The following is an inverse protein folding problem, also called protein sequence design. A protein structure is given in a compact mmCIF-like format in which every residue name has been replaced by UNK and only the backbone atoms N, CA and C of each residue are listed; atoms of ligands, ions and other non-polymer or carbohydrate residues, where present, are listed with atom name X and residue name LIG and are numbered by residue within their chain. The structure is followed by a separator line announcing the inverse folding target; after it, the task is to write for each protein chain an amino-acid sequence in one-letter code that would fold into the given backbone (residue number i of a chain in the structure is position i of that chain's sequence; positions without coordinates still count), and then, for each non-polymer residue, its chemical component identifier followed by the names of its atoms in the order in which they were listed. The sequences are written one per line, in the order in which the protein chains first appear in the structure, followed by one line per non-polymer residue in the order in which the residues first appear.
data_IF_444614210709
#
_entry.id   IF_444614210709
#
_cell.length_a   1.000
_cell.length_b   1.000
_cell.length_c   1.000
_cell.angle_alpha   90.00
_cell.angle_beta   90.00
_cell.angle_gamma   90.00
#
_symmetry.space_group_name_H-M   'P 1'
#
loop_
_entity.id
_entity.type
_entity.pdbx_description
1 polymer ?
#
# COMPACT_ATOMS: atom_id res chain seq x y z
N UNK A 1 9.83 -13.43 -17.70
CA UNK A 1 9.37 -12.73 -16.09
C UNK A 1 11.25 -12.66 -15.40
N UNK A 2 11.24 -13.65 -14.87
CA UNK A 2 13.20 -14.12 -14.28
C UNK A 2 13.99 -13.20 -14.98
N UNK A 3 14.31 -13.94 -15.97
CA UNK A 3 15.07 -13.68 -16.88
C UNK A 3 15.33 -12.33 -16.98
N UNK A 4 14.07 -11.58 -17.60
CA UNK A 4 14.12 -10.00 -18.23
C UNK A 4 14.31 -9.17 -17.02
N UNK A 5 14.33 -10.06 -15.36
CA UNK A 5 14.65 -9.10 -13.87
C UNK A 5 15.86 -9.22 -13.61
N UNK A 6 16.89 -10.62 -14.50
CA UNK A 6 18.00 -10.24 -14.21
C UNK A 6 18.43 -9.81 -15.26
N UNK A 7 17.99 -9.46 -16.30
CA UNK A 7 18.31 -8.48 -17.23
C UNK A 7 18.58 -7.12 -17.21
N UNK A 8 17.62 -6.43 -16.75
CA UNK A 8 16.64 -5.39 -15.81
C UNK A 8 17.75 -5.04 -15.22
N UNK A 9 18.01 -5.96 -14.09
CA UNK A 9 18.88 -5.41 -12.92
C UNK A 9 20.62 -5.71 -12.98
N UNK A 10 20.65 -6.16 -14.42
CA UNK A 10 22.29 -5.82 -14.82
C UNK A 10 22.84 -3.90 -15.19
N UNK A 11 21.21 -3.80 -16.01
CA UNK A 11 21.54 -2.37 -17.10
C UNK A 11 20.97 -1.40 -16.61
N UNK A 12 20.29 -1.19 -15.73
CA UNK A 12 19.08 -0.29 -15.30
C UNK A 12 20.16 -0.10 -13.88
N UNK A 13 20.28 1.47 -14.39
CA UNK A 13 20.87 2.44 -12.95
C UNK A 13 19.11 2.33 -11.90
N UNK A 14 19.55 2.27 -10.46
CA UNK A 14 18.46 2.52 -9.18
C UNK A 14 17.68 3.50 -9.66
N UNK A 15 17.69 5.02 -9.79
CA UNK A 15 16.80 5.58 -10.35
C UNK A 15 15.71 5.68 -11.51
N UNK A 16 16.85 4.95 -12.43
CA UNK A 16 15.77 4.56 -13.57
C UNK A 16 15.09 3.15 -13.55
N UNK A 17 15.52 2.87 -12.67
CA UNK A 17 14.67 1.61 -12.47
C UNK A 17 13.26 1.81 -11.81
N UNK A 18 13.71 2.68 -10.73
CA UNK A 18 12.45 3.41 -9.95
C UNK A 18 11.37 3.96 -11.05
N UNK A 19 11.38 5.34 -11.81
CA UNK A 19 11.06 5.59 -12.87
C UNK A 19 10.47 4.70 -13.68
N UNK A 20 10.72 3.50 -14.21
CA UNK A 20 10.41 2.99 -15.06
C UNK A 20 9.41 1.94 -14.59
N UNK A 21 9.70 1.41 -13.10
CA UNK A 21 8.54 0.77 -12.69
C UNK A 21 7.50 1.64 -11.92
N UNK A 22 7.56 2.64 -11.85
CA UNK A 22 6.79 3.93 -11.05
C UNK A 22 5.43 3.89 -12.31
N UNK A 23 6.16 4.45 -13.91
CA UNK A 23 5.39 4.26 -15.04
C UNK A 23 5.14 3.07 -15.19
N UNK A 24 5.48 2.09 -15.25
CA UNK A 24 5.03 0.88 -15.57
C UNK A 24 3.85 0.38 -14.71
N UNK A 25 4.04 0.41 -13.21
CA UNK A 25 2.92 0.27 -12.63
C UNK A 25 2.02 1.01 -12.87
N UNK A 26 1.65 2.66 -12.73
CA UNK A 26 0.90 3.63 -13.31
C UNK A 26 0.54 3.08 -14.91
N UNK A 27 0.87 2.83 -15.49
CA UNK A 27 0.70 1.95 -17.23
C UNK A 27 -0.21 1.29 -16.84
N UNK A 28 -0.04 0.02 -15.88
CA UNK A 28 -0.74 -1.29 -15.49
C UNK A 28 -1.84 -1.16 -15.04
N UNK A 29 -2.15 0.44 -13.81
CA UNK A 29 -3.85 1.03 -13.68
C UNK A 29 -3.70 0.95 -14.34
N UNK A 30 -3.81 2.03 -15.32
CA UNK A 30 -4.28 3.01 -16.34
C UNK A 30 -4.98 2.12 -17.23
N UNK A 31 -4.22 0.90 -17.38
CA UNK A 31 -4.59 -0.06 -18.82
C UNK A 31 -6.15 -0.76 -18.23
N UNK A 32 -5.41 -1.61 -16.97
CA UNK A 32 -6.23 -2.17 -16.00
C UNK A 32 -7.98 -1.20 -15.98
N UNK A 33 -7.75 -0.21 -15.65
CA UNK A 33 -8.69 1.31 -15.27
C UNK A 33 -9.83 1.26 -16.50
N UNK A 34 -8.79 1.49 -17.57
CA UNK A 34 -9.54 1.30 -18.97
C UNK A 34 -10.19 0.41 -19.47
N UNK A 35 -9.41 -1.42 -19.48
CA UNK A 35 -10.03 -2.15 -19.67
C UNK A 35 -11.24 -2.90 -18.90
N UNK A 36 -10.95 -2.39 -17.42
CA UNK A 36 -12.10 -2.89 -16.47
C UNK A 36 -13.75 -1.59 -16.59
N UNK A 37 -13.53 -1.01 -17.40
CA UNK A 37 -14.79 0.01 -17.69
C UNK A 37 -16.23 -1.21 -17.69
N UNK A 38 -17.21 -1.37 -16.85
CA UNK A 38 -18.12 -1.78 -17.67
C UNK A 38 -18.56 -1.17 -18.63
N UNK A 39 -18.94 -2.03 -19.83
CA UNK A 39 -19.66 -1.69 -20.93
C UNK A 39 -20.81 -1.02 -20.57
N UNK A 40 -21.35 -0.14 -20.86
CA UNK A 40 -22.63 0.31 -20.23
C UNK A 40 -23.77 -0.92 -20.58
N UNK A 41 -24.25 -1.85 -20.22
CA UNK A 41 -25.39 -2.60 -20.53
C UNK A 41 -26.79 -1.88 -20.67
N UNK A 42 -27.00 -1.60 -21.55
CA UNK A 42 -28.25 -0.50 -21.58
C UNK A 42 -29.54 -1.77 -20.86
N UNK A 43 -30.88 -1.45 -20.93
CA UNK A 43 -31.74 -2.16 -20.13
C UNK A 43 -32.15 -2.68 -20.86
N UNK A 44 -32.35 -2.24 -22.36
CA UNK A 44 -33.00 -3.14 -23.62
C UNK A 44 -32.22 -4.81 -24.20
N UNK A 45 -30.73 -4.52 -23.54
CA UNK A 45 -30.04 -5.72 -23.76
C UNK A 45 -30.27 -6.99 -22.86
N UNK A 46 -30.80 -6.51 -21.76
CA UNK A 46 -30.92 -7.57 -20.42
C UNK A 46 -31.71 -8.77 -20.83
N UNK A 47 -32.78 -7.94 -21.42
CA UNK A 47 -34.45 -9.00 -21.72
C UNK A 47 -34.18 -10.00 -23.12
N UNK A 48 -33.23 -9.29 -24.10
CA UNK A 48 -33.39 -10.30 -25.17
C UNK A 48 -32.03 -11.21 -25.16
N UNK A 49 -31.00 -11.18 -24.56
CA UNK A 49 -30.04 -12.06 -24.64
C UNK A 49 -28.85 -12.16 -23.43
N UNK A 50 -29.60 -12.93 -22.25
CA UNK A 50 -28.64 -13.17 -21.28
C UNK A 50 -27.10 -13.71 -21.41
N UNK A 51 -27.21 -14.70 -22.83
CA UNK A 51 -26.28 -15.47 -22.95
C UNK A 51 -25.37 -14.76 -23.63
N UNK A 52 -25.51 -13.56 -24.54
CA UNK A 52 -24.21 -12.93 -25.37
C UNK A 52 -23.80 -11.86 -24.13
N UNK A 53 -24.37 -11.46 -23.10
CA UNK A 53 -23.93 -10.67 -22.12
C UNK A 53 -22.76 -11.89 -21.57
N UNK A 54 -23.35 -12.77 -20.81
CA UNK A 54 -22.38 -13.81 -20.19
C UNK A 54 -21.03 -13.88 -21.15
N UNK A 55 -21.15 -14.37 -22.84
CA UNK A 55 -19.88 -14.56 -23.55
C UNK A 55 -19.29 -13.22 -23.30
N UNK A 56 -19.62 -12.15 -23.47
CA UNK A 56 -19.08 -10.77 -23.32
C UNK A 56 -18.43 -10.55 -21.87
N UNK A 57 -18.90 -11.08 -20.89
CA UNK A 57 -18.22 -10.68 -19.57
C UNK A 57 -17.23 -11.95 -19.74
N UNK A 58 -17.26 -12.84 -20.37
CA UNK A 58 -16.06 -14.24 -20.31
C UNK A 58 -15.38 -13.55 -21.29
N UNK A 59 -15.70 -12.76 -22.34
CA UNK A 59 -14.74 -12.69 -23.52
C UNK A 59 -12.98 -11.96 -22.98
N UNK A 60 -13.17 -11.32 -22.11
CA UNK A 60 -12.14 -10.26 -20.89
C UNK A 60 -11.65 -11.25 -20.54
N UNK A 61 -11.93 -12.72 -20.11
CA UNK A 61 -11.28 -13.59 -19.07
C UNK A 61 -10.66 -15.27 -20.12
N UNK A 62 -10.75 -14.87 -20.95
CA UNK A 62 -10.32 -15.87 -22.74
C UNK A 62 -9.53 -15.86 -22.66
N UNK A 63 -8.56 -14.38 -22.10
CA UNK A 63 -6.59 -14.79 -21.68
C UNK A 63 -6.79 -15.82 -21.08
N UNK A 64 -7.23 -16.54 -19.79
CA UNK A 64 -6.58 -17.22 -19.10
C UNK A 64 -6.68 -18.72 -19.94
N UNK A 65 -7.46 -18.95 -20.86
CA UNK A 65 -8.01 -20.40 -21.76
C UNK A 65 -6.78 -20.27 -23.15
N UNK A 66 -5.93 -19.43 -22.97
CA UNK A 66 -4.78 -19.19 -24.16
C UNK A 66 -4.25 -20.60 -23.66
N UNK A 67 -4.16 -21.48 -25.39
CA UNK A 67 -3.78 -23.31 -25.14
C UNK A 67 -2.19 -23.59 -24.39
N UNK A 68 -1.23 -22.00 -24.45
CA UNK A 68 -0.35 -22.34 -24.21
C UNK A 68 0.12 -21.61 -22.58
N UNK A 69 -0.81 -21.54 -22.14
CA UNK A 69 -0.54 -20.93 -20.45
C UNK A 69 -0.61 -22.57 -19.75
N UNK A 70 -0.15 -22.37 -18.77
CA UNK A 70 -0.10 -23.17 -17.64
C UNK A 70 -1.32 -23.06 -17.34
N UNK A 71 -2.33 -21.97 -16.60
CA UNK A 71 -3.68 -22.26 -16.65
C UNK A 71 -4.38 -22.67 -17.10
N UNK A 72 -4.36 -22.52 -18.62
CA UNK A 72 -5.27 -23.98 -19.67
C UNK A 72 -4.89 -25.12 -19.09
N UNK A 73 -3.81 -26.05 -19.10
CA UNK A 73 -3.07 -27.11 -18.95
C UNK A 73 -3.98 -27.71 -17.62
N UNK A 74 -3.79 -26.95 -16.44
CA UNK A 74 -4.10 -27.04 -15.23
C UNK A 74 -5.72 -27.03 -15.09
N UNK A 75 -6.08 -26.22 -16.00
CA UNK A 75 -7.65 -26.52 -16.23
C UNK A 75 -8.49 -27.63 -16.58
N UNK A 76 -7.75 -27.86 -17.87
CA UNK A 76 -8.46 -28.69 -18.51
C UNK A 76 -7.41 -29.78 -18.38
N UNK A 77 -6.74 -30.31 -17.13
CA UNK A 77 -6.75 -31.32 -16.87
C UNK A 77 -7.51 -31.89 -15.48
N UNK A 78 -7.63 -30.49 -14.66
CA UNK A 78 -8.73 -30.49 -14.00
C UNK A 78 -10.05 -30.96 -14.45
N UNK A 79 -10.37 -30.87 -15.59
CA UNK A 79 -12.08 -30.47 -15.99
C UNK A 79 -12.21 -32.39 -16.57
N UNK A 80 -11.09 -33.01 -17.13
CA UNK A 80 -10.96 -34.67 -18.19
C UNK A 80 -10.85 -35.15 -16.96
N UNK A 81 -10.23 -34.76 -16.10
CA UNK A 81 -10.53 -36.18 -14.62
C UNK A 81 -11.63 -35.83 -14.20
N UNK A 82 -12.28 -34.83 -13.93
CA UNK A 82 -14.02 -34.39 -13.09
C UNK A 82 -14.95 -35.66 -14.16
N UNK A 83 -14.53 -35.53 -15.76
CA UNK A 83 -15.72 -36.59 -16.85
C UNK A 83 -15.05 -37.62 -16.88
N UNK A 84 -14.01 -37.97 -16.04
CA UNK A 84 -13.08 -39.60 -16.16
C UNK A 84 -12.50 -40.13 -17.80
N UNK A 85 -12.05 -38.98 -18.23
CA UNK A 85 -11.23 -39.26 -18.65
C UNK A 85 -9.63 -38.91 -18.34
N UNK A 86 -9.41 -40.29 -18.17
CA UNK A 86 -8.28 -40.47 -16.76
C UNK A 86 -6.74 -40.04 -18.13
N UNK A 87 -6.67 -40.49 -19.16
CA UNK A 87 -5.89 -40.10 -20.60
C UNK A 87 -5.39 -39.04 -20.69
N UNK A 88 -6.49 -38.01 -20.71
CA UNK A 88 -6.55 -36.54 -20.81
C UNK A 88 -5.72 -36.08 -19.80
N UNK A 89 -5.92 -36.33 -18.81
CA UNK A 89 -5.64 -35.31 -16.95
C UNK A 89 -4.18 -36.17 -16.90
N UNK A 90 -3.65 -37.51 -17.62
CA UNK A 90 -2.14 -37.68 -17.28
C UNK A 90 -1.73 -37.09 -18.58
N UNK A 91 -2.07 -36.78 -19.72
CA UNK A 91 -1.01 -35.82 -20.71
C UNK A 91 -1.17 -34.43 -20.52
N UNK A 92 -1.92 -33.35 -19.75
CA UNK A 92 -2.01 -32.42 -19.53
C UNK A 92 -0.92 -32.78 -17.97
N UNK A 93 -0.94 -33.36 -17.26
CA UNK A 93 -0.17 -33.51 -16.14
C UNK A 93 1.34 -33.76 -16.24
N UNK A 94 1.80 -34.76 -17.37
CA UNK A 94 2.97 -34.93 -18.27
C UNK A 94 3.65 -33.27 -18.73
N UNK A 95 2.61 -32.84 -19.12
CA UNK A 95 3.04 -31.40 -20.33
C UNK A 95 3.53 -30.94 -18.91
N UNK A 96 2.83 -30.28 -17.96
CA UNK A 96 3.00 -29.71 -17.12
C UNK A 96 4.30 -30.19 -15.90
N UNK A 97 4.45 -30.95 -16.23
CA UNK A 97 5.67 -31.66 -15.37
C UNK A 97 7.06 -31.29 -16.52
N UNK A 98 6.97 -31.62 -17.78
CA UNK A 98 8.17 -31.36 -18.52
C UNK A 98 8.44 -29.68 -18.53
N UNK A 99 7.50 -29.15 -18.71
CA UNK A 99 7.72 -27.73 -18.86
C UNK A 99 8.55 -27.47 -17.32
N UNK A 100 8.16 -27.85 -16.07
CA UNK A 100 8.80 -27.22 -15.20
C UNK A 100 10.06 -27.80 -14.82
N UNK A 101 10.12 -28.95 -15.42
CA UNK A 101 11.89 -29.85 -15.17
C UNK A 101 12.81 -28.97 -16.19
N UNK A 102 12.25 -28.80 -17.22
CA UNK A 102 12.77 -28.08 -18.46
C UNK A 102 13.31 -26.52 -17.85
N UNK A 103 11.98 -25.75 -17.55
CA UNK A 103 12.63 -24.26 -16.65
C UNK A 103 13.11 -24.40 -15.64
N UNK A 104 12.92 -25.62 -14.58
CA UNK A 104 13.55 -25.21 -13.34
C UNK A 104 15.10 -26.02 -13.56
N UNK A 105 15.16 -26.77 -14.15
CA UNK A 105 16.39 -27.03 -15.20
C UNK A 105 17.68 -25.99 -15.62
N UNK A 106 16.67 -25.00 -16.73
CA UNK A 106 17.37 -24.04 -17.16
C UNK A 106 17.69 -23.06 -15.85
N UNK A 107 16.84 -22.80 -15.16
CA UNK A 107 16.91 -21.92 -13.75
C UNK A 107 17.95 -22.43 -13.27
N UNK A 108 18.31 -23.63 -12.52
CA UNK A 108 19.48 -24.39 -11.68
C UNK A 108 20.94 -24.15 -12.56
N UNK A 109 20.73 -24.14 -13.65
CA UNK A 109 21.99 -24.36 -14.39
C UNK A 109 23.12 -23.07 -14.96
N UNK A 110 21.61 -22.26 -16.07
CA UNK A 110 22.43 -21.36 -16.72
C UNK A 110 22.21 -19.57 -15.83
N UNK A 111 20.87 -19.63 -14.58
CA UNK A 111 20.55 -18.57 -14.13
C UNK A 111 21.78 -18.37 -12.99
N UNK A 112 22.80 -19.04 -12.33
CA UNK A 112 23.48 -18.83 -11.04
C UNK A 112 24.74 -17.65 -11.82
N UNK A 113 25.52 -17.30 -12.86
CA UNK A 113 26.18 -16.49 -12.82
C UNK A 113 25.71 -15.62 -13.09
N UNK A 114 24.73 -15.44 -13.50
CA UNK A 114 23.93 -14.09 -14.08
C UNK A 114 23.34 -13.70 -12.87
N UNK A 115 22.90 -14.46 -11.43
CA UNK A 115 22.03 -13.90 -11.03
C UNK A 115 22.92 -13.55 -9.42
N UNK A 116 24.11 -14.08 -9.36
CA UNK A 116 25.33 -13.74 -8.52
C UNK A 116 26.17 -12.14 -9.35
N UNK A 117 26.37 -11.77 -10.66
CA UNK A 117 26.69 -10.76 -11.33
C UNK A 117 25.75 -9.26 -10.87
N UNK A 118 24.64 -10.26 -11.66
CA UNK A 118 23.52 -8.73 -10.94
C UNK A 118 23.22 -8.63 -9.76
N UNK A 119 23.32 -9.53 -8.71
CA UNK A 119 23.00 -9.29 -6.94
C UNK A 119 24.49 -8.73 -6.74
N UNK A 120 25.45 -8.90 -7.25
CA UNK A 120 26.88 -7.90 -7.15
C UNK A 120 26.91 -6.60 -7.78
N UNK A 121 26.29 -6.49 -9.16
CA UNK A 121 26.09 -5.48 -9.96
C UNK A 121 25.19 -4.26 -8.86
N UNK A 122 23.79 -4.53 -8.06
CA UNK A 122 23.16 -3.58 -7.53
C UNK A 122 23.65 -3.46 -6.35
N UNK A 123 24.46 -4.83 -5.25
CA UNK A 123 24.62 -4.17 -4.23
C UNK A 123 26.46 -3.46 -3.99
N UNK A 124 27.10 -3.18 -5.03
CA UNK A 124 27.64 -2.75 -5.00
C UNK A 124 27.53 -0.76 -5.78
N UNK A 125 26.17 -0.26 -6.63
CA UNK A 125 26.12 0.86 -7.04
C UNK A 125 25.92 1.26 -5.60
N UNK A 126 26.75 1.94 -5.17
CA UNK A 126 26.51 3.12 -4.34
C UNK A 126 25.89 4.19 -5.15
N UNK A 127 25.14 5.08 -4.22
CA UNK A 127 23.96 6.11 -5.39
C UNK A 127 24.16 7.39 -6.50
N UNK A 128 25.06 6.85 -6.67
CA UNK A 128 26.16 7.91 -7.95
C UNK A 128 25.05 7.54 -8.91
N UNK A 129 23.70 8.60 -9.93
CA UNK A 129 23.00 7.66 -10.94
C UNK A 129 24.38 7.85 -11.84
N UNK A 130 24.59 7.18 -12.40
CA UNK A 130 25.46 7.42 -13.97
C UNK A 130 25.24 5.95 -15.07
N UNK A 131 24.36 6.22 -16.36
CA UNK A 131 24.34 5.40 -16.98
C UNK A 131 25.58 4.81 -17.20
N UNK A 132 26.08 3.60 -16.86
CA UNK A 132 27.75 3.33 -17.98
C UNK A 132 28.44 3.70 -18.85
N UNK A 133 27.25 3.43 -19.78
CA UNK A 133 27.20 3.62 -21.33
C UNK A 133 28.03 4.70 -21.75
N UNK A 134 26.99 5.91 -21.03
CA UNK A 134 27.97 7.50 -21.32
C UNK A 134 28.85 7.56 -20.58
N UNK A 135 29.07 6.68 -19.53
CA UNK A 135 31.00 7.11 -18.63
C UNK A 135 31.72 6.42 -19.73
N UNK A 136 31.81 5.63 -20.63
CA UNK A 136 32.71 4.93 -21.33
C UNK A 136 34.03 6.06 -21.93
N UNK A 137 33.80 7.26 -22.17
CA UNK A 137 34.27 8.47 -23.22
C UNK A 137 34.81 9.36 -21.90
N UNK A 138 34.82 9.39 -20.68
CA UNK A 138 35.35 9.93 -19.63
C UNK A 138 36.29 9.66 -18.74
N UNK A 139 37.79 9.89 -19.11
CA UNK A 139 39.16 9.35 -18.05
C UNK A 139 39.39 10.66 -17.23
N UNK A 140 38.02 10.37 -16.15
CA UNK A 140 37.85 11.24 -14.72
C UNK A 140 37.63 10.47 -13.60
N UNK A 141 38.51 8.86 -13.39
CA UNK A 141 38.88 8.34 -12.09
C UNK A 141 39.57 8.75 -11.32
N UNK A 142 40.19 10.35 -11.42
CA UNK A 142 40.70 10.91 -10.80
C UNK A 142 40.00 12.05 -9.41
N UNK A 143 39.01 12.28 -10.18
CA UNK A 143 38.36 13.32 -9.41
C UNK A 143 36.79 12.88 -8.61
N UNK A 144 37.16 12.28 -7.67
CA UNK A 144 36.83 11.20 -6.68
C UNK A 144 36.92 11.89 -5.63
N UNK A 145 37.65 12.65 -5.29
CA UNK A 145 37.92 13.52 -3.48
C UNK A 145 37.09 14.89 -2.91
N UNK A 146 36.01 15.63 -4.31
CA UNK A 146 35.65 16.99 -4.57
C UNK A 146 34.41 17.18 -4.73
N UNK A 147 33.45 16.01 -4.98
CA UNK A 147 32.01 16.57 -4.97
C UNK A 147 31.46 17.37 -3.80
N UNK A 148 31.51 17.99 -3.69
CA UNK A 148 30.68 18.88 -2.60
C UNK A 148 29.48 18.45 -2.82
N UNK A 149 29.14 17.90 -1.35
CA UNK A 149 27.96 17.36 -0.78
C UNK A 149 26.54 18.69 -1.56
N UNK A 150 26.25 18.23 -2.77
CA UNK A 150 25.21 18.98 -3.72
C UNK A 150 24.11 19.10 -2.65
N UNK A 151 23.56 20.18 -2.39
CA UNK A 151 22.12 20.00 -1.74
C UNK A 151 21.08 19.38 -2.75
N UNK A 152 20.65 18.67 -2.22
CA UNK A 152 19.22 17.14 -3.28
C UNK A 152 18.20 17.99 -3.18
N UNK A 153 17.28 17.70 -3.81
CA UNK A 153 15.66 17.56 -4.01
C UNK A 153 15.37 17.65 -2.21
N UNK A 154 15.52 16.86 -1.88
CA UNK A 154 15.61 16.60 -0.42
C UNK A 154 15.43 17.44 0.85
N UNK A 155 16.72 18.13 0.35
CA UNK A 155 17.14 19.24 0.88
C UNK A 155 16.65 20.60 1.18
N UNK A 156 16.03 20.92 0.36
CA UNK A 156 15.11 21.74 -0.93
C UNK A 156 13.58 21.80 0.18
N UNK A 157 13.18 20.13 -0.68
CA UNK A 157 12.08 20.08 0.28
C UNK A 157 11.81 19.92 1.91
N UNK A 158 12.98 19.96 2.62
CA UNK A 158 13.45 19.69 4.08
C UNK A 158 12.91 21.11 4.44
N UNK A 159 13.11 22.06 3.22
CA UNK A 159 12.97 23.60 3.92
C UNK A 159 11.48 23.65 3.82
N UNK A 160 10.77 23.27 2.82
CA UNK A 160 9.16 23.53 3.17
C UNK A 160 8.68 22.95 4.71
N UNK A 161 9.47 21.93 5.53
CA UNK A 161 9.22 21.52 6.81
C UNK A 161 9.69 22.63 7.85
N UNK A 162 9.49 23.93 7.32
CA UNK A 162 10.43 25.10 8.50
C UNK A 162 9.76 24.86 9.84
N UNK A 163 8.14 24.60 10.01
CA UNK A 163 8.04 24.45 11.33
C UNK A 163 8.67 23.16 12.19
N UNK A 164 9.08 22.61 11.47
CA UNK A 164 10.27 21.30 12.63
C UNK A 164 11.68 21.87 13.13
N UNK A 165 12.41 21.29 13.88
CA UNK A 165 13.65 21.63 14.64
C UNK A 165 14.27 20.63 13.94
N UNK A 166 15.35 21.28 13.37
CA UNK A 166 16.61 21.00 12.59
C UNK A 166 16.66 19.43 12.42
N UNK A 167 17.03 18.63 13.71
CA UNK A 167 16.73 17.69 14.13
C UNK A 167 16.17 16.33 13.65
N UNK A 168 15.17 17.03 13.76
CA UNK A 168 13.49 16.60 13.53
C UNK A 168 13.38 16.24 12.29
N UNK A 169 13.94 17.14 11.31
CA UNK A 169 14.05 17.40 9.85
C UNK A 169 14.80 16.38 9.28
N UNK A 170 16.66 16.43 10.04
CA UNK A 170 16.93 15.46 9.52
C UNK A 170 16.72 13.75 9.60
N UNK A 171 16.18 13.39 10.56
CA UNK A 171 15.36 12.56 11.05
C UNK A 171 14.73 12.01 9.78
N UNK A 172 13.28 12.98 9.58
CA UNK A 172 12.44 12.69 8.37
C UNK A 172 13.38 12.66 6.69
N UNK A 173 14.39 13.07 6.42
CA UNK A 173 14.95 12.94 5.13
C UNK A 173 15.77 12.07 5.09
N UNK A 174 16.53 11.39 6.72
CA UNK A 174 16.90 9.98 6.67
C UNK A 174 15.72 8.87 6.22
N UNK A 175 14.64 9.07 6.92
CA UNK A 175 13.85 8.14 6.83
C UNK A 175 13.14 8.20 5.00
N UNK A 176 12.66 9.25 4.49
CA UNK A 176 12.25 9.61 3.24
C UNK A 176 13.71 8.64 2.10
N UNK A 177 14.41 9.42 2.54
CA UNK A 177 15.86 8.60 1.81
C UNK A 177 15.38 6.94 2.10
N UNK A 178 15.75 6.37 3.00
CA UNK A 178 15.84 4.81 3.46
C UNK A 178 14.57 4.18 2.97
N UNK A 179 13.75 4.95 3.07
CA UNK A 179 12.41 4.28 2.44
C UNK A 179 12.73 4.63 0.53
N UNK A 180 12.54 5.75 -0.03
CA UNK A 180 13.09 5.94 -1.03
C UNK A 180 14.37 4.21 -1.75
N UNK A 181 15.10 3.99 -1.20
CA UNK A 181 16.08 3.20 -1.13
C UNK A 181 15.64 1.95 -1.13
N UNK A 182 14.41 1.51 -0.24
CA UNK A 182 13.77 0.34 -0.08
C UNK A 182 12.94 0.19 -1.49
N UNK A 183 13.55 -0.95 -2.27
CA UNK A 183 12.76 -1.06 -3.83
C UNK A 183 11.44 -1.93 -3.62
N UNK A 184 11.31 -2.45 -1.97
CA UNK A 184 10.79 -3.84 -1.77
C UNK A 184 9.14 -2.93 -1.09
N UNK A 185 9.57 -1.78 -0.36
CA UNK A 185 8.72 -1.39 0.64
C UNK A 185 7.83 -0.13 -0.40
N UNK A 186 8.56 0.83 -0.84
CA UNK A 186 7.94 1.54 -2.04
C UNK A 186 7.02 0.74 -2.68
N UNK A 187 7.39 -0.51 -3.47
CA UNK A 187 6.65 -1.13 -4.70
C UNK A 187 4.86 -1.02 -4.15
N UNK A 188 5.83 -1.79 -3.02
CA UNK A 188 4.14 -2.25 -2.22
C UNK A 188 3.48 -1.64 -2.18
N UNK A 189 3.96 -0.30 -1.83
CA UNK A 189 2.87 1.09 -1.67
C UNK A 189 2.32 1.75 -3.22
N UNK A 190 3.08 1.32 -4.02
CA UNK A 190 2.84 2.34 -4.72
C UNK A 190 1.88 0.94 -5.81
N UNK A 191 1.86 -0.38 -5.32
CA UNK A 191 0.51 -1.82 -6.24
C UNK A 191 -0.61 -1.37 -5.11
N UNK A 192 -0.65 -1.04 -3.65
CA UNK A 192 -1.79 -1.06 -2.88
C UNK A 192 -2.10 0.39 -3.20
N UNK A 193 -1.67 1.39 -3.53
CA UNK A 193 -2.37 2.89 -3.89
C UNK A 193 -2.89 2.68 -5.46
N UNK A 194 -2.39 1.98 -6.05
CA UNK A 194 -3.21 1.57 -7.43
C UNK A 194 -4.37 0.89 -7.34
N UNK A 195 -4.34 -0.23 -6.56
CA UNK A 195 -5.51 -1.21 -6.04
C UNK A 195 -6.65 0.09 -6.01
N UNK A 196 -6.10 0.93 -4.73
CA UNK A 196 -7.00 1.87 -4.28
C UNK A 196 -7.66 3.01 -5.01
N UNK A 197 -6.93 3.61 -5.84
CA UNK A 197 -7.12 4.41 -7.54
C UNK A 197 -8.32 3.36 -8.17
N UNK A 198 -7.97 2.07 -8.22
CA UNK A 198 -8.84 1.54 -9.39
C UNK A 198 -9.96 1.18 -8.92
N UNK A 199 -10.11 0.73 -7.64
CA UNK A 199 -11.52 0.19 -6.81
C UNK A 199 -12.39 1.83 -7.05
N UNK A 200 -11.63 3.27 -6.46
CA UNK A 200 -12.56 4.08 -6.79
C UNK A 200 -12.72 4.62 -7.86
N UNK A 201 -12.24 4.13 -8.87
CA UNK A 201 -12.74 4.61 -10.67
C UNK A 201 -13.70 3.53 -10.97
N UNK A 202 -13.55 2.50 -10.13
CA UNK A 202 -14.95 1.26 -10.20
C UNK A 202 -16.04 1.63 -9.27
N UNK A 203 -15.81 2.46 -8.42
CA UNK A 203 -17.59 3.12 -7.45
C UNK A 203 -18.04 3.64 -8.37
N UNK A 204 -17.60 4.78 -9.26
CA UNK A 204 -17.68 5.87 -10.72
C UNK A 204 -18.87 5.38 -11.10
N UNK A 205 -18.59 4.12 -11.47
CA UNK A 205 -19.89 3.74 -12.45
C UNK A 205 -21.18 2.99 -11.53
N UNK A 206 -20.60 2.08 -10.28
CA UNK A 206 -21.57 2.10 -9.49
C UNK A 206 -22.66 3.32 -8.83
N UNK A 207 -22.25 4.44 -8.75
CA UNK A 207 -23.16 5.25 -8.21
C UNK A 207 -23.95 6.01 -9.72
N UNK A 208 -23.76 5.80 -10.69
CA UNK A 208 -24.65 6.15 -11.87
C UNK A 208 -26.05 5.33 -11.96
N UNK A 209 -26.38 4.16 -10.97
CA UNK A 209 -27.27 3.27 -11.79
C UNK A 209 -27.88 3.32 -9.57
N UNK A 210 -27.37 4.14 -9.20
CA UNK A 210 -28.46 3.68 -8.17
C UNK A 210 -29.37 5.45 -8.02
N UNK A 211 -30.32 4.51 -7.80
CA UNK A 211 -31.55 5.53 -8.18
C UNK A 211 -32.61 6.12 -7.02
N UNK A 212 -31.91 5.15 -5.54
CA UNK A 212 -32.95 5.53 -4.06
C UNK A 212 -31.70 6.09 -3.19
N UNK A 213 -32.20 7.22 -2.43
CA UNK A 213 -31.07 7.86 -1.09
C UNK A 213 -30.79 6.79 -0.29
N UNK A 214 -31.06 5.61 0.23
CA UNK A 214 -31.08 4.44 0.93
C UNK A 214 -29.81 4.27 0.58
N UNK A 215 -29.39 3.79 -0.66
CA UNK A 215 -28.38 2.75 -1.52
C UNK A 215 -27.27 3.43 -1.69
N UNK A 216 -27.14 5.23 -1.89
CA UNK A 216 -26.48 6.52 -1.68
C UNK A 216 -25.96 6.56 -0.42
N UNK A 217 -26.54 6.65 0.59
CA UNK A 217 -26.33 6.54 2.15
C UNK A 217 -25.95 5.45 2.79
N UNK A 218 -26.29 3.95 2.49
CA UNK A 218 -25.41 2.96 2.73
C UNK A 218 -24.01 2.88 1.78
N UNK A 219 -23.82 3.22 0.20
CA UNK A 219 -22.58 3.00 -0.03
C UNK A 219 -21.78 3.93 0.14
N UNK A 220 -22.51 5.50 0.98
CA UNK A 220 -20.94 6.17 1.48
C UNK A 220 -20.63 6.29 2.61
N UNK A 221 -21.52 4.86 3.31
CA UNK A 221 -20.68 4.82 4.78
C UNK A 221 -19.93 3.25 5.03
N UNK A 222 -20.59 2.44 3.71
CA UNK A 222 -19.27 1.43 3.59
C UNK A 222 -18.26 1.90 2.93
N UNK A 223 -18.47 2.79 1.57
CA UNK A 223 -17.02 3.53 1.38
C UNK A 223 -16.32 4.01 2.11
N UNK A 224 -16.14 5.01 3.19
CA UNK A 224 -15.81 5.45 4.61
C UNK A 224 -15.27 4.41 5.73
N UNK A 225 -16.23 3.15 5.59
CA UNK A 225 -15.26 1.97 6.16
C UNK A 225 -14.15 1.35 5.06
N UNK A 226 -14.64 1.18 3.76
CA UNK A 226 -13.48 0.69 2.74
C UNK A 226 -12.21 1.76 2.52
N UNK A 227 -12.03 3.23 2.98
CA UNK A 227 -11.26 4.08 3.16
C UNK A 227 -10.70 3.80 4.42
N UNK A 228 -11.32 3.65 5.39
CA UNK A 228 -10.65 3.63 6.89
C UNK A 228 -9.59 1.65 6.62
N UNK A 229 -10.45 0.76 6.37
CA UNK A 229 -10.11 -0.76 6.58
C UNK A 229 -8.05 -0.40 5.40
N UNK A 230 -8.79 0.43 4.55
CA UNK A 230 -7.35 0.37 3.41
C UNK A 230 -6.13 1.25 4.59
N UNK A 231 -6.74 2.27 5.08
CA UNK A 231 -5.78 3.04 5.75
C UNK A 231 -5.06 1.71 7.15
N UNK A 232 -6.38 1.82 7.93
CA UNK A 232 -5.38 0.54 8.54
C UNK A 232 -4.68 -0.32 7.90
N UNK A 233 -4.81 -1.14 6.76
CA UNK A 233 -3.65 -1.65 6.14
C UNK A 233 -2.26 -0.97 5.95
N UNK A 234 -2.51 0.15 5.48
CA UNK A 234 -1.18 1.08 5.04
C UNK A 234 -0.61 0.95 6.52
N UNK A 235 -1.29 1.79 7.40
CA UNK A 235 -0.83 1.94 8.73
C UNK A 235 0.23 0.75 9.27
N UNK A 236 -0.69 -0.16 9.04
CA UNK A 236 -0.26 -1.40 9.83
C UNK A 236 0.87 -2.14 9.37
N UNK A 237 0.97 -1.67 7.72
CA UNK A 237 2.31 -2.43 7.03
C UNK A 237 3.21 -1.62 7.16
N UNK A 238 3.04 -0.07 7.13
CA UNK A 238 4.45 1.28 6.79
C UNK A 238 4.62 1.36 8.42
N UNK A 239 3.93 2.14 9.21
CA UNK A 239 4.13 2.72 10.46
C UNK A 239 3.89 2.17 11.64
N UNK A 240 3.38 0.94 11.74
CA UNK A 240 3.72 -0.08 12.76
C UNK A 240 5.54 -0.70 13.03
N UNK A 241 5.82 -1.03 11.43
CA UNK A 241 7.04 -1.45 11.72
C UNK A 241 8.60 -0.29 11.59
N UNK A 242 7.80 0.53 11.62
CA UNK A 242 9.21 2.28 11.74
C UNK A 242 9.93 2.04 12.71
N UNK A 243 9.52 1.98 14.07
CA UNK A 243 10.59 1.86 15.09
C UNK A 243 11.22 0.54 15.16
N UNK A 244 10.54 -0.63 14.92
CA UNK A 244 11.48 -2.13 14.81
C UNK A 244 12.29 -1.98 13.42
N UNK A 245 12.08 -1.32 12.95
CA UNK A 245 12.88 -1.07 11.49
C UNK A 245 14.72 -0.50 11.74
N UNK A 246 14.14 0.35 13.10
CA UNK A 246 15.61 1.15 13.39
C UNK A 246 16.72 -0.17 13.60
N UNK A 247 16.60 -1.43 14.06
CA UNK A 247 17.01 -2.53 14.26
C UNK A 247 18.33 -2.38 15.50
N UNK A 248 19.07 -3.00 14.52
CA UNK A 248 20.48 -3.07 15.75
C UNK A 248 21.24 -1.50 15.77
N UNK A 249 20.38 -0.55 14.94
CA UNK A 249 20.95 0.87 14.88
C UNK A 249 20.54 1.67 15.31
N UNK A 250 19.81 1.29 17.00
CA UNK A 250 18.48 1.75 17.25
C UNK A 250 19.54 3.06 18.78
N UNK A 251 20.74 2.44 18.76
CA UNK A 251 21.31 2.70 20.11
C UNK A 251 22.00 4.30 19.25
N UNK A 252 22.65 4.08 17.77
CA UNK A 252 22.61 5.86 17.26
C UNK A 252 21.58 7.07 17.51
N UNK A 253 20.67 6.16 17.66
CA UNK A 253 19.58 7.28 17.71
C UNK A 253 19.23 7.76 18.98
N UNK A 254 19.44 6.74 19.81
CA UNK A 254 19.80 7.03 21.56
C UNK A 254 20.54 7.59 21.76
N UNK A 255 21.77 8.10 21.36
CA UNK A 255 22.80 8.54 22.13
C UNK A 255 22.44 9.77 21.25
N UNK A 256 21.68 10.25 20.04
CA UNK A 256 21.48 11.40 19.51
C UNK A 256 20.67 12.75 20.40
N UNK A 257 21.04 14.09 20.78
CA UNK A 257 20.39 15.06 21.20
C UNK A 257 19.12 15.23 21.62
N UNK A 258 18.46 14.36 20.46
CA UNK A 258 17.00 14.69 20.22
C UNK A 258 15.86 13.46 21.30
N UNK A 259 16.52 12.54 21.94
CA UNK A 259 16.05 11.70 23.09
C UNK A 259 15.04 10.90 22.29
N UNK A 260 14.74 9.43 22.73
CA UNK A 260 13.87 8.55 21.63
C UNK A 260 12.75 8.90 21.84
N UNK A 261 11.97 9.64 22.34
CA UNK A 261 10.91 9.78 22.66
C UNK A 261 10.40 10.98 21.74
N UNK A 262 11.73 12.37 21.46
CA UNK A 262 11.21 13.33 20.59
C UNK A 262 11.22 12.27 18.90
N UNK A 263 11.75 11.31 18.92
CA UNK A 263 12.00 10.48 17.36
C UNK A 263 11.24 9.81 17.40
N UNK A 264 10.44 9.02 18.22
CA UNK A 264 9.13 8.18 18.32
C UNK A 264 7.72 9.48 18.04
N UNK A 265 7.79 10.43 18.88
CA UNK A 265 6.86 11.98 18.22
C UNK A 265 6.71 12.07 16.50
N UNK A 266 8.22 12.42 16.22
CA UNK A 266 8.53 13.24 14.96
C UNK A 266 7.83 12.24 14.05
N UNK A 267 8.43 10.77 14.11
CA UNK A 267 7.72 9.38 13.18
C UNK A 267 5.93 9.57 13.08
N UNK A 268 5.31 10.12 14.15
CA UNK A 268 4.19 9.46 15.10
C UNK A 268 3.37 11.16 14.05
N UNK A 269 3.77 12.08 14.03
CA UNK A 269 3.70 13.39 13.23
C UNK A 269 3.90 12.82 11.86
N UNK A 270 4.91 13.46 11.69
CA UNK A 270 5.16 12.54 10.10
C UNK A 270 4.67 11.64 9.26
N UNK A 271 4.21 10.10 10.32
CA UNK A 271 3.26 9.64 9.58
C UNK A 271 2.10 9.73 9.54
N UNK A 272 1.34 10.18 10.55
CA UNK A 272 0.01 11.05 10.86
C UNK A 272 -0.06 11.99 9.39
N UNK A 273 0.39 12.73 9.48
CA UNK A 273 0.45 13.71 8.20
C UNK A 273 0.36 13.36 6.80
N UNK A 274 1.46 11.78 6.62
CA UNK A 274 1.20 11.62 5.22
C UNK A 274 0.28 11.07 5.05
N UNK A 275 -0.06 10.03 6.19
CA UNK A 275 -1.28 9.17 5.85
C UNK A 275 -2.77 9.74 5.78
N UNK A 276 -2.85 10.78 6.95
CA UNK A 276 -4.08 11.48 6.55
C UNK A 276 -3.94 12.47 5.42
N UNK A 277 -3.05 12.79 4.48
CA UNK A 277 -3.28 13.59 3.57
C UNK A 277 -3.65 12.63 2.70
N UNK A 278 -2.84 11.86 2.61
CA UNK A 278 -3.38 10.44 1.38
C UNK A 278 -5.01 10.01 1.53
N UNK A 279 -5.61 9.72 2.78
CA UNK A 279 -6.78 9.13 3.28
C UNK A 279 -8.04 10.27 3.24
N UNK A 280 -7.63 11.67 3.21
CA UNK A 280 -8.49 12.99 2.52
C UNK A 280 -8.71 13.21 1.63
N UNK A 281 -7.76 12.93 0.76
CA UNK A 281 -7.71 12.86 -0.73
C UNK A 281 -8.63 11.96 -1.50
N UNK A 282 -8.33 10.92 -0.80
CA UNK A 282 -8.79 9.30 -1.38
C UNK A 282 -10.57 9.12 -1.09
N UNK A 283 -11.03 10.04 0.20
CA UNK A 283 -12.24 10.08 0.63
C UNK A 283 -12.68 11.60 -0.20
N UNK A 284 -12.33 12.33 -0.35
CA UNK A 284 -12.93 13.39 -0.65
C UNK A 284 -12.96 13.27 -2.40
N UNK A 285 -12.14 12.76 -3.12
CA UNK A 285 -12.69 11.98 -4.58
C UNK A 285 -13.28 11.04 -4.87
N UNK A 286 -13.68 10.30 -3.36
CA UNK A 286 -14.72 9.32 -3.72
C UNK A 286 -15.74 9.83 -3.37
N UNK A 287 -16.09 10.78 -2.66
CA UNK A 287 -17.37 11.33 -2.14
C UNK A 287 -17.98 12.25 -3.47
N UNK A 288 -16.69 12.93 -4.15
CA UNK A 288 -16.76 13.92 -5.54
C UNK A 288 -17.46 13.18 -6.57
N UNK A 289 -17.11 11.93 -6.61
CA UNK A 289 -17.34 10.67 -7.47
C UNK A 289 -18.91 9.98 -7.03
N UNK A 290 -19.13 10.27 -6.06
CA UNK A 290 -20.48 9.51 -5.87
C UNK A 290 -21.27 10.45 -6.04
N UNK A 291 -21.46 11.60 -6.37
CA UNK A 291 -22.09 12.99 -6.30
C UNK A 291 -23.21 13.45 -5.01
N UNK A 292 -22.47 13.19 -4.05
CA UNK A 292 -22.78 13.19 -2.33
C UNK A 292 -22.37 15.28 -2.18
N UNK A 293 -23.42 15.46 -1.30
CA UNK A 293 -23.55 16.55 -1.24
C UNK A 293 -22.51 17.30 -0.18
N UNK A 294 -21.79 18.20 -0.39
CA UNK A 294 -20.84 18.77 0.45
C UNK A 294 -20.61 18.92 1.78
N UNK A 295 -21.91 19.00 2.04
CA UNK A 295 -21.83 19.12 3.85
C UNK A 295 -21.43 17.55 4.27
N UNK A 296 -21.87 16.54 3.48
CA UNK A 296 -21.53 15.24 4.03
C UNK A 296 -20.02 14.75 3.87
N UNK A 297 -19.99 15.07 2.13
CA UNK A 297 -18.17 15.18 1.88
C UNK A 297 -17.28 15.80 2.92
N UNK A 298 -17.89 17.37 3.73
CA UNK A 298 -16.64 17.57 5.07
C UNK A 298 -17.02 16.31 5.97
N UNK A 299 -18.35 16.11 6.31
CA UNK A 299 -18.43 15.06 7.42
C UNK A 299 -17.74 13.78 7.64
N UNK A 300 -17.33 12.92 6.04
CA UNK A 300 -17.00 11.87 6.14
C UNK A 300 -15.21 12.02 6.04
N UNK A 301 -14.69 13.30 5.35
CA UNK A 301 -13.59 13.87 5.49
C UNK A 301 -12.86 14.26 6.94
N UNK A 302 -13.56 14.92 7.53
CA UNK A 302 -13.39 14.82 9.37
C UNK A 302 -13.48 13.74 9.69
N UNK A 303 -14.70 12.58 9.54
CA UNK A 303 -14.65 11.60 10.41
C UNK A 303 -13.53 11.24 9.98
N UNK A 304 -12.80 10.35 8.83
CA UNK A 304 -11.63 9.91 8.30
C UNK A 304 -10.30 10.47 9.02
N UNK A 305 -10.32 11.48 8.72
CA UNK A 305 -9.12 12.48 9.91
C UNK A 305 -8.93 12.08 10.94
N UNK A 306 -10.13 11.91 12.38
CA UNK A 306 -9.84 12.10 13.35
C UNK A 306 -9.61 10.14 13.68
N UNK A 307 -10.11 9.23 12.18
CA UNK A 307 -9.87 8.11 12.31
C UNK A 307 -7.94 7.64 12.07
N UNK A 308 -7.61 8.33 10.99
CA UNK A 308 -6.53 8.33 10.37
C UNK A 308 -5.28 8.76 11.75
N UNK A 309 -5.91 9.81 12.44
CA UNK A 309 -4.89 10.21 13.95
C UNK A 309 -5.13 8.97 14.64
N UNK A 310 -6.02 8.49 15.12
CA UNK A 310 -6.46 7.37 15.87
C UNK A 310 -5.36 6.12 15.14
N UNK A 311 -5.75 5.23 14.27
CA UNK A 311 -5.13 4.56 13.90
C UNK A 311 -3.60 4.58 13.75
N UNK A 312 -3.16 5.28 13.33
CA UNK A 312 -1.77 6.07 13.38
C UNK A 312 -0.94 5.75 14.36
N UNK A 313 -1.87 6.61 16.04
CA UNK A 313 -0.91 6.48 17.32
C UNK A 313 -1.40 5.44 17.56
N UNK A 314 -2.37 4.53 17.17
CA UNK A 314 -1.98 3.00 18.04
C UNK A 314 -1.09 2.25 17.17
N UNK A 315 -0.99 2.23 15.92
CA UNK A 315 0.38 1.92 15.08
C UNK A 315 1.65 2.05 15.77
N UNK A 316 1.99 3.19 15.86
CA UNK A 316 3.19 3.95 16.07
C UNK A 316 2.92 3.57 17.44
N UNK A 317 2.30 3.62 18.72
CA UNK A 317 2.31 3.04 20.32
C UNK A 317 2.35 1.65 20.30
N UNK A 318 1.68 0.64 19.86
CA UNK A 318 2.18 -0.62 19.70
C UNK A 318 3.18 -1.14 18.92
N UNK A 319 4.04 -0.32 18.07
CA UNK A 319 5.37 -0.72 17.81
C UNK A 319 5.98 -0.52 18.72
N UNK A 320 5.94 0.67 19.53
CA UNK A 320 6.68 1.22 20.41
C UNK A 320 6.88 0.28 21.46
N UNK A 321 5.99 -0.29 21.82
CA UNK A 321 5.25 -1.06 22.88
C UNK A 321 5.81 -2.81 22.91
N UNK A 322 5.93 -2.98 21.57
CA UNK A 322 6.40 -4.47 21.19
C UNK A 322 7.40 -4.67 20.03
N UNK A 323 8.57 -3.43 20.26
CA UNK A 323 10.12 -3.77 19.10
C UNK A 323 10.28 -4.90 18.90
N UNK A 324 10.51 -5.13 17.91
CA UNK A 324 11.27 -5.98 17.45
C UNK A 324 12.91 -5.66 16.44
N UNK A 325 13.50 -5.40 17.14
CA UNK A 325 14.84 -5.02 16.58
C UNK A 325 15.89 -6.26 15.97
N UNK A 326 15.57 -7.50 16.08
CA UNK A 326 16.35 -8.50 15.38
C UNK A 326 15.85 -8.45 14.48
N UNK A 327 14.65 -8.54 13.52
CA UNK A 327 14.35 -8.81 12.42
C UNK A 327 14.34 -7.55 11.55
N UNK A 328 15.01 -7.87 10.48
CA UNK A 328 15.38 -6.55 9.43
C UNK A 328 14.03 -6.19 8.30
N UNK A 329 12.83 -7.69 8.10
CA UNK A 329 12.34 -7.76 7.25
C UNK A 329 10.88 -7.37 7.83
N UNK A 330 10.14 -6.14 7.24
CA UNK A 330 9.02 -5.32 7.99
C UNK A 330 7.89 -6.24 7.80
N UNK A 331 7.45 -7.17 6.61
CA UNK A 331 7.02 -8.68 6.64
C UNK A 331 6.14 -9.46 7.51
N UNK A 332 8.11 -9.53 8.36
CA UNK A 332 7.79 -10.41 9.36
C UNK A 332 7.58 -9.76 11.00
N UNK A 333 7.69 -8.45 10.98
CA UNK A 333 8.12 -7.60 12.23
C UNK A 333 6.15 -7.18 12.83
N UNK A 334 5.38 -7.33 10.88
CA UNK A 334 3.65 -7.19 11.19
C UNK A 334 3.17 -8.30 11.29
N UNK A 335 3.80 -9.51 10.88
CA UNK A 335 3.31 -10.85 10.99
C UNK A 335 3.57 -11.26 12.94
N UNK A 336 4.09 -10.54 13.33
CA UNK A 336 4.14 -10.60 15.00
C UNK A 336 3.01 -10.42 15.94
N UNK A 337 3.43 -10.98 16.79
CA UNK A 337 2.24 -10.75 18.08
C UNK A 337 1.45 -9.51 18.13
N UNK A 338 2.91 -8.60 18.08
CA UNK A 338 2.02 -6.61 18.48
C UNK A 338 1.40 -6.44 17.07
N UNK A 339 1.60 -6.76 15.71
CA UNK A 339 1.51 -6.56 14.52
C UNK A 339 -0.36 -6.94 14.39
N UNK A 340 -0.45 -8.17 14.82
CA UNK A 340 -1.92 -8.88 14.59
C UNK A 340 -2.49 -8.20 15.93
N UNK A 341 -2.41 -7.91 16.85
CA UNK A 341 -3.15 -7.32 17.96
C UNK A 341 -3.21 -5.43 17.19
N UNK A 342 -2.57 -5.32 16.45
CA UNK A 342 -2.91 -3.50 15.89
C UNK A 342 -3.65 -3.91 14.92
N UNK A 343 -3.42 -4.99 13.74
CA UNK A 343 -4.78 -4.87 12.78
C UNK A 343 -6.06 -5.78 13.99
N UNK A 344 -6.17 -6.17 14.91
CA UNK A 344 -7.69 -6.65 15.36
C UNK A 344 -7.81 -5.58 16.05
N UNK A 345 -7.43 -4.94 16.47
CA UNK A 345 -7.83 -3.56 17.33
C UNK A 345 -7.95 -2.63 16.23
N UNK A 346 -7.52 -2.37 15.11
CA UNK A 346 -7.89 -1.11 14.39
C UNK A 346 -8.92 -1.61 13.44
N UNK A 347 -9.18 -3.04 13.42
CA UNK A 347 -10.27 -3.61 12.64
C UNK A 347 -11.58 -3.29 13.66
N UNK A 348 -11.62 -3.62 14.41
CA UNK A 348 -13.09 -3.54 15.65
C UNK A 348 -12.90 -2.02 16.00
N UNK A 349 -12.02 -0.96 15.82
CA UNK A 349 -12.45 0.31 15.94
C UNK A 349 -13.28 0.91 14.80
N UNK A 350 -12.88 0.64 13.72
CA UNK A 350 -13.07 0.79 12.51
C UNK A 350 -14.79 0.36 12.14
N UNK A 351 -15.05 -0.78 12.56
CA UNK A 351 -16.14 -1.17 12.43
C UNK A 351 -16.91 -0.88 13.50
N UNK A 352 -16.91 -0.67 14.72
CA UNK A 352 -17.44 -0.21 15.14
C UNK A 352 -17.53 1.42 15.44
N UNK A 353 -16.45 2.85 15.31
CA UNK A 353 -16.84 3.76 14.73
C UNK A 353 -17.74 3.80 13.78
N UNK A 354 -17.68 2.98 12.81
CA UNK A 354 -18.07 3.46 11.27
C UNK A 354 -19.68 3.12 11.66
N UNK A 355 -20.11 1.87 12.32
CA UNK A 355 -21.68 1.89 12.31
C UNK A 355 -22.18 2.86 13.57
N UNK A 356 -21.29 3.50 14.45
CA UNK A 356 -21.50 4.21 15.42
C UNK A 356 -22.15 5.81 14.18
N UNK A 357 -21.12 5.93 13.49
CA UNK A 357 -21.26 7.00 12.88
C UNK A 357 -22.39 7.47 11.55
N UNK A 358 -22.46 5.66 11.31
CA UNK A 358 -24.25 5.15 10.63
C UNK A 358 -25.44 5.41 11.27
N UNK A 359 -25.37 5.04 12.13
CA UNK A 359 -26.16 4.78 12.94
C UNK A 359 -26.94 6.50 14.16
N UNK A 360 -25.65 7.15 14.09
CA UNK A 360 -26.07 8.55 14.63
C UNK A 360 -26.17 9.81 14.01
N UNK A 361 -26.21 9.13 12.29
CA UNK A 361 -26.12 10.14 11.17
C UNK A 361 -27.26 11.09 11.15
N UNK A 362 -27.32 12.51 10.86
CA UNK A 362 -28.53 13.17 10.46
C UNK A 362 -29.50 12.36 9.08
N UNK A 363 -28.51 11.97 8.33
CA UNK A 363 -28.93 11.96 6.84
C UNK A 363 -28.98 10.23 6.79
N UNK A 364 -28.50 9.09 7.52
CA UNK A 364 -28.56 7.88 7.44
C UNK A 364 -30.48 7.59 7.78
N UNK A 365 -30.50 6.48 7.44
CA UNK A 365 -31.65 5.89 7.73
C UNK A 365 -33.08 6.28 8.50
N UNK A 366 -33.01 7.62 7.62
CA UNK A 366 -34.42 8.01 8.53
C UNK A 366 -34.37 9.09 9.50
N UNK A 367 -32.93 9.88 9.77
CA UNK A 367 -32.44 11.00 10.44
C UNK A 367 -32.43 11.01 11.84
N UNK A 368 -31.49 10.61 12.74
CA UNK A 368 -31.48 10.87 14.02
C UNK A 368 -31.60 12.63 14.47
N UNK A 369 -32.12 12.45 16.11
CA UNK A 369 -32.27 13.53 16.69
C UNK A 369 -31.16 14.56 16.48
N UNK A 370 -31.10 15.59 16.30
CA UNK A 370 -29.89 16.76 16.51
C UNK A 370 -29.37 16.23 18.22
N UNK A 371 -29.52 15.41 18.73
CA UNK A 371 -29.36 15.42 20.47
C UNK A 371 -28.47 14.02 19.90
N UNK A 372 -28.60 13.05 19.49
CA UNK A 372 -28.15 11.95 19.41
C UNK A 372 -27.09 11.73 17.87
N UNK A 373 -26.91 12.93 17.33
CA UNK A 373 -26.10 13.27 16.61
C UNK A 373 -24.54 13.91 17.28
N UNK A 374 -24.84 14.67 18.25
CA UNK A 374 -24.15 15.32 19.01
C UNK A 374 -23.63 14.17 20.41
N UNK A 375 -24.28 13.53 20.47
CA UNK A 375 -23.80 12.03 21.74
C UNK A 375 -22.94 11.55 20.86
N UNK A 376 -23.39 11.26 19.42
CA UNK A 376 -22.49 10.05 18.35
C UNK A 376 -21.11 10.80 18.56
N UNK A 377 -21.08 11.99 18.04
CA UNK A 377 -19.68 12.84 18.04
C UNK A 377 -18.84 12.51 19.22
N UNK A 378 -19.52 13.51 20.47
CA UNK A 378 -18.63 12.79 21.59
C UNK A 378 -18.38 11.53 21.91
N UNK A 379 -19.09 10.44 21.58
CA UNK A 379 -19.00 8.64 21.71
C UNK A 379 -17.33 8.60 20.61
N UNK A 380 -17.78 9.02 19.82
CA UNK A 380 -16.70 9.30 19.13
C UNK A 380 -15.59 9.65 18.62
N UNK A 381 -15.31 10.79 19.18
CA UNK A 381 -14.20 11.97 19.57
C UNK A 381 -13.51 11.10 20.85
N UNK A 382 -14.52 10.62 22.06
CA UNK A 382 -14.01 10.45 23.22
C UNK A 382 -13.57 8.95 23.16
N UNK A 383 -13.94 7.63 22.54
CA UNK A 383 -13.38 6.69 22.41
C UNK A 383 -11.81 6.85 20.92
N UNK A 384 -12.12 7.52 19.87
CA UNK A 384 -11.11 7.96 19.29
C UNK A 384 -9.93 8.68 20.28
N UNK A 385 -10.27 8.84 21.07
CA UNK A 385 -8.76 10.19 21.71
C UNK A 385 -8.31 8.75 22.67
N UNK A 386 -9.29 8.31 23.47
CA UNK A 386 -8.69 7.03 24.43
C UNK A 386 -8.29 5.99 23.31
N UNK A 387 -8.39 5.50 22.64
CA UNK A 387 -7.96 4.23 21.87
C UNK A 387 -6.86 4.64 21.23
N UNK A 388 -6.16 5.90 20.74
CA UNK A 388 -5.14 7.03 20.52
C UNK A 388 -4.38 6.80 21.22
N UNK A 389 -4.61 7.70 22.78
CA UNK A 389 -3.88 7.87 23.49
C UNK A 389 -3.12 6.89 24.50
N UNK A 390 -3.47 6.15 24.56
CA UNK A 390 -3.69 4.76 25.45
C UNK A 390 -2.11 4.27 25.09
N UNK A 391 -2.34 3.66 24.24
CA UNK A 391 -1.04 3.48 23.41
C UNK A 391 0.22 4.31 22.94
N UNK A 392 -0.21 5.27 22.73
CA UNK A 392 0.82 6.09 22.28
C UNK A 392 1.40 6.47 23.61
N UNK A 393 1.16 6.49 24.36
CA UNK A 393 1.36 6.86 25.91
C UNK A 393 2.12 5.51 26.56
N UNK A 394 1.71 4.24 26.26
CA UNK A 394 2.50 3.10 26.69
C UNK A 394 3.43 3.05 25.98
N UNK A 395 3.71 3.32 24.54
CA UNK A 395 5.01 3.17 23.98
C UNK A 395 6.15 4.33 24.30
N UNK A 396 5.21 5.87 24.67
CA UNK A 396 6.47 6.91 24.62
C UNK A 396 6.95 6.50 26.38
N UNK A 397 6.43 5.78 27.23
CA UNK A 397 6.86 5.31 28.36
C UNK A 397 7.72 3.98 28.34
N UNK A 398 7.41 3.56 27.56
CA UNK A 398 8.57 2.00 27.02
C UNK A 398 9.73 2.49 26.38
N UNK A 399 9.96 3.20 25.81
CA UNK A 399 10.86 4.29 24.61
C UNK A 399 11.86 4.93 25.75
N UNK A 400 11.02 5.16 26.93
CA UNK A 400 11.82 6.14 27.69
C UNK A 400 12.71 5.29 28.72
N UNK A 401 12.15 4.00 28.98
CA UNK A 401 12.76 2.74 29.51
C UNK A 401 13.81 1.90 28.98
N UNK A 402 14.03 2.27 27.45
CA UNK A 402 14.73 1.32 26.94
C UNK A 402 16.30 1.93 27.15
N UNK A 403 16.65 0.89 27.79
CA UNK A 403 18.20 0.62 28.00
C UNK A 403 18.88 0.90 26.68
N UNK A 404 19.46 1.57 25.94
CA UNK A 404 20.68 1.68 24.82
C UNK A 404 21.74 1.13 24.93
#
# INVERSE_FOLDING_TARGET
GSWAALGLARWLDRLAFQIAAMLLVVLVIVSISSWLQPETVTDEMLETRVLDVVDRLLARTRFSLFPYLPSFWVSSGLTLWVEGAVMGTFFFGLVLLSHTLFFGYLAATKSGGLFFASLSAVNSRGGGGGWKFCKRGAGASQALGQLAFQPKLLDLLAKWFWWCSAESRALIVKDIRTFWRDTTQWGQSLILLGLLVAYIMNLRYFSHRLTSDFWIDLTSYLNLGACALNLATLTTRFVFPQISLEGKRVWIVGMAPLGMRRVLLTKFLFSTAVSMTVTMILVGTSCAMLSVSIDRTIYFTVTVGVMSFTLNALAVGLGAVYPNFREENPSKIVSGFGGTLCLVLSFLYILGMVTLMAMTSRWAFGGSSTMAFWAGWVLFIGVSFLLGWLPLRAGIRRMATLEV
#
